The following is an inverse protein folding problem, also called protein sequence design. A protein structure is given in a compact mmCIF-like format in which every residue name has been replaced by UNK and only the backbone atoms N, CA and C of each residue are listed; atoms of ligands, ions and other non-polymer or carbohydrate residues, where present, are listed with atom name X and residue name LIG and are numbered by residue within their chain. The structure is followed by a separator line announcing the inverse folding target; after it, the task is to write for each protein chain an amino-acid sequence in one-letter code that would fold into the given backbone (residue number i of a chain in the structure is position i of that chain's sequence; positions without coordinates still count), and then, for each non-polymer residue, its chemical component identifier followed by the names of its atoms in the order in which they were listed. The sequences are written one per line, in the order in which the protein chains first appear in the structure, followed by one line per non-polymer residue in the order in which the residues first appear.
data_IF_025866875106
#
_entry.id   IF_025866875106
#
_cell.length_a   1.000
_cell.length_b   1.000
_cell.length_c   1.000
_cell.angle_alpha   90.00
_cell.angle_beta   90.00
_cell.angle_gamma   90.00
#
_symmetry.space_group_name_H-M   'P 1'
#
loop_
_entity.id
_entity.type
_entity.pdbx_description
1 polymer ?
#
# COMPACT_ATOMS: atom_id res chain seq x y z
N UNK A 1 -16.70 3.91 5.04
CA UNK A 1 -15.22 2.61 5.23
C UNK A 1 -14.65 2.70 3.97
N UNK A 2 -12.95 3.34 3.89
CA UNK A 2 -12.32 3.19 3.07
C UNK A 2 -11.22 2.09 3.38
N UNK A 3 -11.92 1.08 2.47
CA UNK A 3 -10.64 -0.29 2.75
C UNK A 3 -9.62 0.25 1.54
N UNK A 4 -8.60 -0.21 1.77
CA UNK A 4 -7.32 -0.02 1.48
C UNK A 4 -6.09 -1.17 1.95
N UNK A 5 -4.86 -1.18 1.71
CA UNK A 5 -3.91 -1.65 1.87
C UNK A 5 -3.75 -3.58 2.64
N UNK A 6 -4.86 -4.18 1.43
CA UNK A 6 -4.67 -5.55 1.34
C UNK A 6 -3.81 -6.36 1.38
N UNK A 7 -3.28 -7.56 2.13
CA UNK A 7 -2.09 -7.92 2.67
C UNK A 7 -2.38 -9.42 3.03
N UNK A 8 -1.61 -10.38 2.25
CA UNK A 8 -1.78 -11.56 2.87
C UNK A 8 -0.37 -11.68 3.21
N UNK A 9 -0.93 -12.72 4.53
CA UNK A 9 0.05 -13.44 5.36
C UNK A 9 0.04 -14.60 5.29
N UNK A 10 0.78 -15.21 3.96
CA UNK A 10 1.07 -16.77 3.82
C UNK A 10 0.85 -17.43 4.99
N UNK A 11 2.17 -17.06 6.07
CA UNK A 11 2.41 -18.24 7.69
C UNK A 11 0.78 -18.96 8.36
N UNK A 12 0.09 -17.18 7.94
CA UNK A 12 -1.32 -17.66 9.05
C UNK A 12 -2.26 -17.73 8.15
N UNK A 13 -2.36 -18.00 6.90
CA UNK A 13 -3.06 -17.66 5.37
C UNK A 13 -4.36 -17.17 5.57
N UNK A 14 -4.23 -15.69 6.59
CA UNK A 14 -4.90 -14.58 6.39
C UNK A 14 -4.59 -13.79 5.50
N UNK A 15 -5.72 -12.89 5.46
CA UNK A 15 -5.86 -11.78 4.77
C UNK A 15 -6.29 -10.59 5.50
N UNK A 16 -5.51 -9.37 5.56
CA UNK A 16 -5.01 -8.57 6.23
C UNK A 16 -5.86 -7.11 5.39
N UNK A 17 -6.69 -6.23 5.70
CA UNK A 17 -6.85 -4.82 4.82
C UNK A 17 -6.96 -3.93 6.45
N UNK A 18 -7.37 -2.21 5.75
CA UNK A 18 -7.41 -1.24 6.38
C UNK A 18 -9.13 -0.82 6.24
N UNK A 19 -9.68 -0.40 7.42
CA UNK A 19 -10.31 0.69 7.14
C UNK A 19 -10.27 2.17 7.45
N UNK A 20 -9.75 2.96 6.85
CA UNK A 20 -8.75 3.89 7.28
C UNK A 20 -9.31 5.10 8.00
N UNK A 21 -10.74 5.31 7.88
CA UNK A 21 -11.54 6.19 8.28
C UNK A 21 -12.40 6.05 9.51
N UNK A 22 -12.78 4.43 9.89
CA UNK A 22 -12.90 3.93 11.25
C UNK A 22 -11.80 3.76 12.15
N UNK A 23 -10.42 3.57 11.37
CA UNK A 23 -9.36 3.05 12.55
C UNK A 23 -9.67 1.51 12.85
N UNK A 24 -9.54 1.06 11.79
CA UNK A 24 -9.66 -0.78 11.90
C UNK A 24 -8.44 -1.13 10.59
N UNK A 25 -8.01 -2.20 11.59
CA UNK A 25 -7.43 -3.19 10.55
C UNK A 25 -8.30 -4.88 10.39
N UNK A 26 -9.06 -4.50 9.61
CA UNK A 26 -9.77 -6.33 9.60
C UNK A 26 -8.99 -6.86 8.84
N UNK A 27 -9.20 -8.49 9.50
CA UNK A 27 -8.62 -9.37 8.62
C UNK A 27 -9.91 -10.87 8.42
N UNK A 28 -9.30 -11.56 7.56
CA UNK A 28 -10.14 -12.81 7.11
C UNK A 28 -9.56 -13.95 6.71
N UNK A 29 -9.55 -14.82 8.11
CA UNK A 29 -9.15 -16.07 7.83
C UNK A 29 -9.31 -17.38 7.22
N UNK A 30 -9.05 -17.79 6.13
CA UNK A 30 -9.14 -18.18 4.91
C UNK A 30 -9.43 -19.97 4.97
N UNK A 31 -8.94 -20.15 6.22
CA UNK A 31 -8.91 -21.48 6.63
C UNK A 31 -10.10 -21.87 7.78
N UNK A 32 -10.35 -20.76 8.44
CA UNK A 32 -11.51 -21.14 9.98
C UNK A 32 -13.22 -20.29 8.90
N UNK A 33 -12.69 -19.93 8.04
CA UNK A 33 -13.51 -18.88 7.16
C UNK A 33 -14.16 -17.69 7.89
N UNK A 34 -12.91 -17.57 9.57
CA UNK A 34 -13.82 -15.90 10.16
C UNK A 34 -13.27 -14.50 9.62
N UNK A 35 -14.23 -14.02 10.19
CA UNK A 35 -14.16 -12.64 9.83
C UNK A 35 -13.62 -11.42 11.64
N UNK A 36 -13.03 -10.62 11.26
CA UNK A 36 -12.39 -10.03 12.59
C UNK A 36 -11.83 -8.78 11.94
N UNK A 37 -11.87 -7.61 12.99
CA UNK A 37 -11.28 -5.98 13.37
C UNK A 37 -10.04 -6.22 14.70
N UNK A 38 -9.25 -5.25 14.29
CA UNK A 38 -8.29 -4.58 15.54
C UNK A 38 -9.10 -3.22 15.56
N UNK A 39 -9.03 -2.53 16.37
CA UNK A 39 -8.82 -0.93 16.16
C UNK A 39 -7.59 -0.79 16.50
N UNK A 40 -7.42 0.60 15.60
CA UNK A 40 -6.40 1.40 15.57
C UNK A 40 -6.02 2.53 16.36
N UNK A 41 -5.09 3.56 17.36
CA UNK A 41 -5.15 4.99 17.88
C UNK A 41 -5.99 5.74 17.10
N UNK A 42 -5.41 5.81 15.83
CA UNK A 42 -5.53 7.01 14.86
C UNK A 42 -6.28 6.38 13.18
N UNK A 43 -6.52 7.30 12.49
CA UNK A 43 -6.95 6.69 10.98
C UNK A 43 -5.35 6.24 10.32
N UNK A 44 -5.93 5.25 9.79
CA UNK A 44 -4.33 3.85 9.59
C UNK A 44 -4.61 4.43 7.48
N UNK A 45 -3.38 4.16 7.07
CA UNK A 45 -3.30 3.96 5.73
C UNK A 45 -3.17 2.95 4.73
N UNK A 46 -2.14 2.27 5.57
CA UNK A 46 -1.45 1.28 4.91
C UNK A 46 -0.54 0.00 6.29
N UNK A 47 -0.51 -1.24 6.04
CA UNK A 47 -0.14 -2.26 6.71
C UNK A 47 0.97 -2.88 6.33
N UNK A 48 1.76 -3.33 6.83
CA UNK A 48 3.05 -4.80 6.33
C UNK A 48 3.01 -5.83 7.18
N UNK A 49 4.00 -6.61 7.16
CA UNK A 49 3.75 -7.59 7.58
C UNK A 49 4.72 -7.43 8.81
N UNK A 50 5.11 -8.02 9.59
CA UNK A 50 6.41 -7.90 10.25
C UNK A 50 7.37 -9.44 10.42
N UNK A 51 8.22 -9.75 11.04
CA UNK A 51 8.87 -11.47 11.34
C UNK A 51 8.64 -11.54 12.48
N UNK A 52 8.36 -11.48 13.53
CA UNK A 52 7.61 -11.78 14.49
C UNK A 52 5.87 -11.67 14.76
N UNK A 53 5.69 -11.29 13.57
CA UNK A 53 4.29 -11.78 13.90
C UNK A 53 3.01 -10.67 13.92
N UNK A 54 3.64 -9.68 14.26
CA UNK A 54 3.15 -8.25 14.34
C UNK A 54 2.64 -7.44 12.81
N UNK A 55 2.33 -5.99 13.11
CA UNK A 55 2.18 -5.83 11.67
C UNK A 55 2.66 -4.24 11.90
N UNK A 56 3.40 -3.80 10.95
CA UNK A 56 4.05 -2.08 10.81
C UNK A 56 2.96 -1.72 10.21
N UNK A 57 2.23 -0.20 10.79
CA UNK A 57 1.16 0.41 10.46
C UNK A 57 1.43 1.78 9.49
N UNK A 58 1.19 2.42 8.65
CA UNK A 58 1.05 3.97 8.76
C UNK A 58 -0.51 5.11 9.16
N UNK A 59 0.18 5.37 9.93
CA UNK A 59 -1.07 6.07 10.84
C UNK A 59 -0.86 7.65 10.57
N UNK A 60 -2.13 8.03 11.30
CA UNK A 60 -1.80 9.73 11.15
C UNK A 60 -0.67 10.12 11.42
N UNK A 61 -0.23 10.54 12.43
CA UNK A 61 1.57 10.89 12.88
C UNK A 61 2.21 9.68 13.43
N UNK A 62 2.32 8.87 12.60
CA UNK A 62 3.56 7.75 13.47
C UNK A 62 3.50 6.77 12.36
N UNK A 63 4.74 6.13 12.69
CA UNK A 63 4.39 4.25 11.71
C UNK A 63 4.80 3.67 13.12
N UNK A 64 4.12 2.64 13.23
CA UNK A 64 3.78 1.91 14.87
C UNK A 64 3.50 0.02 14.34
N UNK A 65 4.42 -0.23 15.40
CA UNK A 65 3.74 -1.72 14.92
C UNK A 65 2.82 -2.06 16.11
N UNK A 66 1.90 -2.63 15.41
CA UNK A 66 0.34 -3.46 16.07
C UNK A 66 0.27 -5.21 16.03
N UNK A 67 0.18 -5.02 16.99
CA UNK A 67 -0.13 -7.06 17.01
C UNK A 67 -1.55 -7.24 16.93
N UNK A 68 -2.00 -7.73 15.74
CA UNK A 68 -3.13 -7.92 14.96
C UNK A 68 -4.30 -8.52 16.17
N UNK A 69 -3.26 -9.51 16.79
CA UNK A 69 -4.81 -10.42 17.69
C UNK A 69 -5.09 -9.63 18.91
N UNK A 70 -4.10 -8.42 19.55
CA UNK A 70 -4.46 -7.75 20.99
C UNK A 70 -4.54 -6.27 20.14
N UNK A 71 -4.07 -5.53 19.58
CA UNK A 71 -4.45 -4.23 19.25
C UNK A 71 -3.23 -3.40 19.67
N UNK A 72 -2.28 -4.32 20.83
CA UNK A 72 -1.47 -3.79 20.89
C UNK A 72 -0.56 -2.96 20.27
N UNK A 73 -0.13 -1.72 20.72
CA UNK A 73 0.62 -0.62 19.80
C UNK A 73 2.23 0.06 19.99
N UNK A 74 3.02 -0.27 19.42
CA UNK A 74 4.55 -0.04 19.60
C UNK A 74 4.89 1.24 19.02
N UNK A 75 4.89 2.65 19.27
CA UNK A 75 5.59 3.32 18.51
C UNK A 75 7.50 2.96 17.62
N UNK A 76 7.41 3.08 16.26
CA UNK A 76 8.91 2.74 15.24
C UNK A 76 8.90 3.73 14.84
N UNK A 77 8.93 4.80 14.47
CA UNK A 77 9.10 5.90 13.85
C UNK A 77 7.78 7.00 14.05
N UNK A 78 8.52 8.32 14.33
CA UNK A 78 7.80 9.48 14.07
C UNK A 78 8.51 10.61 13.50
N UNK A 79 7.91 12.08 12.75
CA UNK A 79 8.53 12.76 11.77
C UNK A 79 8.91 13.59 13.17
N UNK A 80 10.22 14.39 12.30
CA UNK A 80 10.73 14.83 13.60
C UNK A 80 9.98 15.93 13.91
N UNK A 81 9.40 16.47 12.70
CA UNK A 81 8.46 17.88 12.48
C UNK A 81 7.61 17.03 12.54
N UNK A 82 6.19 17.01 13.01
CA UNK A 82 4.90 16.92 13.22
C UNK A 82 4.18 17.63 12.57
N UNK A 83 3.39 17.57 11.36
CA UNK A 83 2.68 18.25 10.20
C UNK A 83 1.12 18.22 10.52
N UNK A 84 0.32 18.40 11.12
CA UNK A 84 -0.79 17.83 11.55
C UNK A 84 -2.13 17.85 10.21
N UNK A 85 -1.15 18.56 9.22
CA UNK A 85 -1.73 18.27 7.80
C UNK A 85 -1.55 17.33 6.60
N UNK A 86 -0.88 16.95 7.30
CA UNK A 86 -0.44 15.04 6.82
C UNK A 86 -0.63 13.90 7.33
N UNK A 87 -1.01 13.05 6.56
CA UNK A 87 -1.07 11.41 7.25
C UNK A 87 -0.32 10.83 6.62
N UNK A 88 0.02 9.72 7.03
CA UNK A 88 0.26 8.45 6.22
C UNK A 88 -0.82 7.84 5.69
N UNK A 89 0.12 7.42 4.12
CA UNK A 89 -1.45 7.06 3.62
C UNK A 89 -0.74 5.63 2.53
N UNK A 90 -0.02 5.25 1.51
CA UNK A 90 0.11 4.15 1.33
C UNK A 90 1.61 3.59 1.70
N UNK A 91 1.68 2.56 1.82
CA UNK A 91 2.73 1.79 2.49
C UNK A 91 3.25 -0.04 2.16
N UNK A 92 4.15 -0.27 1.92
CA UNK A 92 4.70 -1.58 1.70
C UNK A 92 6.05 -1.83 2.07
N UNK A 93 6.64 -3.13 2.87
CA UNK A 93 7.69 -3.54 3.25
C UNK A 93 8.34 -3.71 1.81
N UNK A 94 9.62 -3.62 1.67
CA UNK A 94 10.73 -3.42 0.73
C UNK A 94 10.95 -5.18 0.44
N UNK A 95 11.86 -5.30 -0.70
CA UNK A 95 12.73 -6.71 -0.36
C UNK A 95 13.98 -6.79 0.37
N UNK A 96 14.08 -5.50 0.89
CA UNK A 96 14.86 -5.57 2.29
C UNK A 96 14.63 -5.81 3.57
N UNK A 97 13.05 -6.00 3.58
CA UNK A 97 12.98 -6.03 5.09
C UNK A 97 12.49 -4.66 5.77
N UNK A 98 12.31 -3.46 4.81
CA UNK A 98 12.24 -1.84 5.03
C UNK A 98 11.05 -1.55 4.95
N UNK A 99 10.03 -0.71 6.12
CA UNK A 99 8.56 0.10 5.31
C UNK A 99 8.94 1.05 4.78
N UNK A 100 8.45 0.93 3.35
CA UNK A 100 8.37 2.05 2.98
C UNK A 100 7.10 2.96 3.27
N UNK A 101 6.60 4.32 3.15
CA UNK A 101 5.20 5.01 3.76
C UNK A 101 5.35 5.95 2.97
N UNK A 102 4.24 6.46 2.52
CA UNK A 102 4.09 7.27 1.47
C UNK A 102 3.19 8.34 2.28
N UNK A 103 3.15 10.02 2.69
CA UNK A 103 2.78 10.67 3.17
C UNK A 103 1.61 11.61 2.18
N UNK A 104 0.66 12.47 2.76
CA UNK A 104 -0.40 13.27 1.69
C UNK A 104 -1.01 13.69 2.82
N UNK A 105 -1.39 15.03 2.02
CA UNK A 105 -2.16 16.13 2.36
C UNK A 105 -3.38 16.04 2.66
N UNK A 106 -3.96 16.07 4.15
CA UNK A 106 -5.45 15.52 4.24
C UNK A 106 -6.24 16.45 3.44
N UNK A 107 -6.44 18.01 2.97
CA UNK A 107 -6.73 18.38 1.82
C UNK A 107 -5.77 18.40 0.53
N UNK A 108 -4.98 17.66 0.09
CA UNK A 108 -4.07 17.12 -0.73
C UNK A 108 -3.37 18.56 -1.14
N UNK A 109 -2.94 19.36 0.23
CA UNK A 109 -1.43 20.08 -0.44
C UNK A 109 -0.37 19.21 0.03
N UNK A 110 0.71 19.26 -0.98
CA UNK A 110 2.05 19.26 -1.22
C UNK A 110 3.28 18.88 0.33
N UNK A 111 2.22 18.07 0.96
CA UNK A 111 3.04 18.20 2.25
C UNK A 111 2.80 16.96 2.86
N UNK A 112 2.95 15.52 1.59
CA UNK A 112 3.63 14.38 2.45
C UNK A 112 4.99 13.72 1.78
N UNK A 113 5.34 13.23 2.68
CA UNK A 113 6.94 12.52 2.70
C UNK A 113 7.13 11.13 1.96
N UNK A 114 7.65 11.00 1.35
CA UNK A 114 7.86 9.33 1.15
C UNK A 114 9.11 9.20 1.99
N UNK A 115 8.65 7.88 2.89
CA UNK A 115 9.71 7.52 4.31
C UNK A 115 10.11 6.34 3.91
N UNK A 116 11.35 5.75 4.33
CA UNK A 116 11.70 4.85 4.58
C UNK A 116 12.50 3.70 5.94
N UNK A 117 11.58 3.49 6.75
CA UNK A 117 11.75 2.79 8.03
C UNK A 117 12.41 1.34 8.24
N UNK A 118 13.32 0.96 8.87
CA UNK A 118 13.85 0.25 9.22
C UNK A 118 13.55 -0.83 10.42
N UNK A 119 13.83 -1.42 10.76
CA UNK A 119 13.09 -2.54 11.95
C UNK A 119 13.39 -1.41 13.30
N UNK A 120 14.64 -1.20 13.61
CA UNK A 120 15.15 -0.40 14.45
C UNK A 120 14.70 1.29 14.86
N UNK A 121 13.85 1.58 13.83
CA UNK A 121 13.14 2.79 13.66
C UNK A 121 13.82 3.88 13.05
N UNK A 122 15.41 3.72 12.65
CA UNK A 122 15.90 4.83 11.87
C UNK A 122 14.97 4.69 10.43
N UNK A 123 15.22 5.87 10.23
CA UNK A 123 14.59 6.35 8.95
C UNK A 123 15.33 7.45 7.91
N UNK A 124 14.65 7.25 6.76
CA UNK A 124 15.09 8.08 5.90
C UNK A 124 13.73 8.90 4.80
N UNK A 125 14.16 10.03 4.50
CA UNK A 125 13.07 10.63 3.67
C UNK A 125 13.67 10.86 2.28
N UNK A 126 12.76 9.28 1.50
CA UNK A 126 13.20 9.83 -0.05
C UNK A 126 12.75 10.86 -1.07
N UNK A 127 11.43 11.32 -0.33
CA UNK A 127 11.12 12.26 -1.51
C UNK A 127 9.87 13.22 -0.87
N UNK A 128 9.12 14.14 -1.18
CA UNK A 128 8.89 15.52 -0.51
C UNK A 128 7.92 16.09 -1.69
N UNK A 129 7.41 16.87 -0.88
CA UNK A 129 6.52 17.81 -1.65
C UNK A 129 5.26 17.08 -2.32
N UNK A 130 4.63 16.15 -1.94
CA UNK A 130 3.79 14.55 -2.39
C UNK A 130 2.33 14.99 -1.89
N UNK A 131 1.18 15.24 -2.92
CA UNK A 131 -0.15 15.99 -2.88
C UNK A 131 -1.21 14.42 -1.79
N UNK A 132 -0.69 13.32 -2.39
CA UNK A 132 -1.17 12.05 -2.50
C UNK A 132 -0.32 10.70 -2.94
N UNK A 133 0.66 10.29 -1.87
CA UNK A 133 1.30 9.58 -2.51
C UNK A 133 0.55 7.91 -2.33
N UNK A 134 0.62 6.86 -3.55
CA UNK A 134 0.29 5.98 -4.24
C UNK A 134 1.08 5.27 -4.58
N UNK A 135 0.49 3.56 -4.86
CA UNK A 135 1.47 3.11 -6.24
C UNK A 135 2.42 2.58 -5.70
N UNK A 136 2.91 2.43 -4.52
CA UNK A 136 4.03 1.82 -3.46
C UNK A 136 4.12 0.57 -3.89
N UNK A 137 4.97 -0.16 -4.68
CA UNK A 137 5.46 -1.36 -4.86
C UNK A 137 6.59 -1.57 -5.66
N UNK A 138 7.39 -2.75 -5.63
CA UNK A 138 8.85 -3.11 -5.77
C UNK A 138 8.99 -4.06 -7.08
N UNK A 139 9.79 -4.17 -7.70
CA UNK A 139 10.16 -5.09 -8.11
C UNK A 139 10.63 -6.70 -8.40
N UNK A 140 10.81 -7.79 -8.69
CA UNK A 140 10.88 -9.06 -8.14
C UNK A 140 12.40 -8.68 -7.66
N UNK A 141 13.08 -8.17 -8.39
CA UNK A 141 14.46 -8.47 -7.81
C UNK A 141 14.62 -7.60 -6.58
N UNK A 142 13.71 -6.78 -6.58
CA UNK A 142 14.34 -5.50 -5.10
C UNK A 142 14.79 -3.85 -6.03
N UNK A 143 14.65 -4.20 -7.15
CA UNK A 143 16.26 -3.15 -7.41
C UNK A 143 15.27 -1.98 -8.30
N UNK A 144 13.70 -1.85 -7.98
CA UNK A 144 12.95 -0.86 -8.42
C UNK A 144 12.04 -0.43 -7.61
N UNK A 145 11.93 0.62 -7.40
CA UNK A 145 10.75 1.17 -6.71
C UNK A 145 9.80 1.27 -7.84
N UNK A 146 8.27 1.40 -7.44
CA UNK A 146 7.36 2.18 -8.06
C UNK A 146 6.66 2.88 -6.92
N UNK A 147 6.04 4.09 -7.69
CA UNK A 147 4.97 5.50 -6.95
C UNK A 147 4.68 6.35 -7.06
N UNK A 148 3.29 6.49 -6.69
CA UNK A 148 2.87 8.18 -7.63
C UNK A 148 2.35 9.18 -6.54
N UNK A 149 2.26 10.37 -6.99
CA UNK A 149 1.31 10.99 -6.83
C UNK A 149 0.10 10.86 -7.42
N UNK A 150 -1.40 10.40 -6.65
CA UNK A 150 -2.26 10.34 -7.33
C UNK A 150 -2.58 11.32 -8.14
N UNK A 151 -2.29 12.66 -8.06
CA UNK A 151 -2.64 13.95 -9.17
C UNK A 151 -1.68 14.33 -9.70
N UNK A 152 -0.69 13.39 -10.05
CA UNK A 152 0.02 13.56 -11.06
C UNK A 152 0.15 12.78 -12.16
N UNK A 153 -1.33 11.71 -11.77
CA UNK A 153 -1.37 10.83 -13.14
C UNK A 153 -0.40 10.24 -14.13
N UNK A 154 0.72 9.75 -12.97
CA UNK A 154 2.11 9.10 -13.41
C UNK A 154 2.28 7.82 -12.58
N UNK A 155 2.68 7.02 -12.86
CA UNK A 155 3.38 5.68 -11.98
C UNK A 155 5.04 6.13 -12.22
N UNK A 156 5.73 6.41 -11.38
CA UNK A 156 7.27 6.50 -11.59
C UNK A 156 8.17 5.11 -11.24
N UNK A 157 8.99 5.24 -11.94
CA UNK A 157 10.18 4.04 -11.71
C UNK A 157 11.40 4.68 -10.81
N UNK A 158 11.75 4.29 -10.13
CA UNK A 158 13.06 4.75 -9.34
C UNK A 158 14.07 3.53 -9.40
N UNK A 159 15.28 3.45 -9.63
CA UNK A 159 16.39 2.78 -8.83
C UNK A 159 16.49 2.59 -7.69
N UNK A 160 16.19 1.37 -6.65
CA UNK A 160 16.05 1.27 -5.90
C UNK A 160 17.34 0.09 -5.15
N UNK A 161 18.75 0.29 -4.59
CA UNK A 161 19.75 -0.19 -4.87
C UNK A 161 19.96 -1.09 -3.34
N UNK A 162 18.95 -0.85 -2.50
CA UNK A 162 18.78 -0.83 -1.20
C UNK A 162 19.94 -0.63 0.23
N UNK A 163 20.64 0.07 -0.92
CA UNK A 163 22.08 0.42 0.10
C UNK A 163 21.80 2.07 0.77
N UNK A 164 22.83 2.72 1.40
CA UNK A 164 23.23 3.83 1.87
C UNK A 164 23.25 4.84 0.47
N UNK A 165 23.66 4.56 -1.04
CA UNK A 165 23.88 5.08 -1.99
C UNK A 165 22.07 5.50 -2.50
N UNK A 166 21.15 4.51 -1.78
CA UNK A 166 19.84 5.07 -2.37
C UNK A 166 19.29 6.89 -1.82
N UNK A 167 20.31 7.85 -1.87
CA UNK A 167 20.62 9.52 -2.18
C UNK A 167 20.07 9.41 -3.31
N UNK A 168 19.62 9.21 -4.25
CA UNK A 168 19.11 9.16 -5.25
C UNK A 168 17.84 8.48 -6.31
N UNK A 169 16.86 8.98 -5.13
CA UNK A 169 15.34 8.68 -6.06
C UNK A 169 15.64 10.16 -7.22
N UNK A 170 16.98 10.87 -7.22
CA UNK A 170 16.77 12.18 -7.79
C UNK A 170 16.62 13.36 -9.44
N UNK A 171 16.33 11.28 -10.06
CA UNK A 171 15.39 11.53 -11.05
C UNK A 171 14.55 10.29 -11.61
N UNK A 172 13.66 10.28 -11.28
CA UNK A 172 12.47 9.55 -11.46
C UNK A 172 11.74 9.30 -13.03
N UNK A 173 12.08 8.44 -13.30
CA UNK A 173 11.45 7.73 -14.77
C UNK A 173 10.20 7.73 -14.66
N UNK A 174 9.10 8.25 -15.76
CA UNK A 174 7.82 7.98 -16.12
C UNK A 174 8.19 6.43 -16.54
N UNK A 175 7.24 5.69 -15.38
CA UNK A 175 6.57 4.35 -16.42
C UNK A 175 6.05 4.49 -17.17
N UNK A 176 4.87 5.04 -16.21
CA UNK A 176 3.14 4.52 -17.18
C UNK A 176 2.09 5.62 -16.60
N UNK A 177 2.11 6.26 -17.86
CA UNK A 177 1.10 7.56 -18.13
C UNK A 177 -0.39 6.94 -18.02
N UNK A 178 -0.84 7.61 -17.34
CA UNK A 178 -2.27 7.15 -16.88
C UNK A 178 -3.11 8.51 -17.04
N UNK A 179 -2.84 9.74 -17.40
CA UNK A 179 -3.73 10.66 -18.22
C UNK A 179 -4.59 10.12 -19.01
N UNK A 180 -4.36 9.83 -19.59
CA UNK A 180 -5.13 9.30 -21.25
C UNK A 180 -6.57 8.61 -20.25
N UNK A 181 -6.25 7.79 -18.94
CA UNK A 181 -7.41 7.45 -18.71
C UNK A 181 -7.95 8.34 -17.63
N UNK A 182 -7.48 9.31 -17.83
CA UNK A 182 -8.45 10.51 -16.61
C UNK A 182 -8.74 10.06 -15.27
N UNK A 183 -7.49 9.26 -14.58
CA UNK A 183 -7.97 8.42 -13.89
C UNK A 183 -6.24 8.86 -12.99
N UNK A 184 -6.23 8.85 -11.58
CA UNK A 184 -5.30 8.80 -10.62
C UNK A 184 -4.79 7.55 -10.66
N UNK A 185 -3.38 7.12 -10.13
CA UNK A 185 -3.37 5.29 -10.03
C UNK A 185 -3.41 5.87 -8.40
N UNK A 186 -3.78 4.46 -7.72
CA UNK A 186 -4.12 4.47 -6.32
C UNK A 186 -2.93 3.19 -5.98
N UNK A 187 -3.85 2.40 -4.77
CA UNK A 187 -2.52 1.34 -4.53
C UNK A 187 -2.40 0.09 -5.72
N UNK A 188 -1.12 -0.14 -5.05
CA UNK A 188 -0.35 -1.22 -6.60
C UNK A 188 0.50 -2.37 -5.87
N UNK A 189 0.14 -3.49 -6.82
CA UNK A 189 1.99 -4.37 -6.36
C UNK A 189 2.20 -5.09 -7.89
N UNK A 190 3.29 -5.95 -7.20
CA UNK A 190 3.83 -6.43 -8.77
C UNK A 190 3.46 -8.25 -8.93
N UNK A 191 3.08 -8.33 -9.69
CA UNK A 191 3.11 -10.17 -10.33
C UNK A 191 4.49 -10.97 -10.37
N UNK A 192 4.76 -12.23 -10.00
CA UNK A 192 5.86 -12.69 -10.18
C UNK A 192 6.53 -12.53 -11.40
N UNK A 193 6.01 -12.31 -12.97
CA UNK A 193 6.26 -11.61 -13.78
C UNK A 193 7.23 -10.51 -13.59
N UNK A 194 7.02 -9.72 -13.02
CA UNK A 194 7.01 -8.30 -12.97
C UNK A 194 6.64 -7.19 -13.31
N UNK A 195 5.28 -7.67 -13.65
CA UNK A 195 4.26 -6.37 -14.03
C UNK A 195 3.32 -5.88 -13.02
N UNK A 196 3.32 -4.32 -13.21
CA UNK A 196 3.02 -3.64 -12.33
C UNK A 196 1.13 -3.49 -12.41
N UNK A 197 0.21 -4.10 -11.33
CA UNK A 197 -1.25 -4.10 -11.39
C UNK A 197 -1.39 -2.56 -10.46
N UNK A 198 -2.24 -1.60 -10.48
CA UNK A 198 -2.47 -0.29 -9.97
C UNK A 198 -4.27 -0.39 -10.33
N UNK A 199 -4.89 -0.07 -9.03
CA UNK A 199 -6.00 0.58 -9.69
C UNK A 199 -6.29 1.68 -10.14
N UNK A 200 -7.44 2.26 -10.99
CA UNK A 200 -7.53 3.39 -11.42
C UNK A 200 -8.65 3.61 -10.87
N UNK A 201 -8.76 4.45 -10.13
CA UNK A 201 -10.21 4.79 -9.09
C UNK A 201 -11.05 5.82 -9.79
N UNK A 202 -10.75 6.05 -10.94
CA UNK A 202 -12.01 7.23 -11.16
C UNK A 202 -12.60 6.60 -12.90
N UNK A 203 -12.23 5.63 -12.92
CA UNK A 203 -12.39 4.78 -14.13
C UNK A 203 -13.18 3.63 -13.92
N UNK A 204 -12.49 3.13 -12.39
CA UNK A 204 -13.35 2.20 -11.81
C UNK A 204 -12.62 0.74 -12.55
N UNK A 205 -11.81 0.48 -12.64
CA UNK A 205 -10.62 -0.54 -13.10
C UNK A 205 -9.08 -0.38 -12.50
N UNK A 206 -8.83 -2.14 -13.36
CA UNK A 206 -7.58 -2.02 -12.75
C UNK A 206 -6.61 -2.46 -14.35
N UNK A 207 -5.49 -1.46 -13.77
CA UNK A 207 -4.31 -1.58 -15.13
C UNK A 207 -3.33 -3.08 -14.44
N UNK A 208 -3.00 -3.42 -15.56
CA UNK A 208 -1.66 -4.11 -15.43
C UNK A 208 -0.84 -3.37 -16.90
N UNK A 209 0.52 -3.49 -15.80
CA UNK A 209 1.65 -2.36 -16.69
C UNK A 209 2.77 -3.50 -17.10
N UNK A 210 3.62 -3.55 -18.33
CA UNK A 210 4.72 -4.71 -18.72
C UNK A 210 5.83 -3.71 -17.38
N UNK A 211 6.78 -4.97 -17.62
CA UNK A 211 8.00 -4.02 -17.08
C UNK A 211 8.72 -3.22 -17.75
N UNK A 212 8.34 -3.06 -19.19
CA UNK A 212 8.47 -2.02 -19.84
C UNK A 212 7.47 -0.59 -20.12
N UNK A 213 6.28 -0.30 -18.76
CA UNK A 213 5.87 0.54 -19.17
C UNK A 213 4.73 0.56 -19.68
N UNK A 214 4.26 -0.38 -20.81
CA UNK A 214 3.44 -0.42 -21.92
C UNK A 214 2.45 -0.99 -21.27
N UNK A 215 0.65 -0.49 -21.26
CA UNK A 215 -0.66 -1.21 -20.75
C UNK A 215 -0.07 -2.98 -21.46
N UNK A 216 -0.40 -3.52 -20.63
CA UNK A 216 -0.68 -5.18 -21.20
C UNK A 216 -1.94 -5.70 -20.68
N UNK A 217 -2.83 -5.04 -19.96
CA UNK A 217 -4.45 -5.25 -19.60
C UNK A 217 -5.12 -4.33 -18.50
N UNK A 218 -6.51 -3.88 -19.35
CA UNK A 218 -6.91 -2.87 -18.42
C UNK A 218 -8.34 -3.49 -18.19
N UNK A 219 -8.47 -4.36 -17.13
CA UNK A 219 -10.22 -5.13 -16.41
C UNK A 219 -10.94 -4.19 -15.43
N UNK A 220 -12.20 -3.71 -16.12
CA UNK A 220 -13.21 -3.46 -15.30
C UNK A 220 -12.61 -4.66 -13.33
N UNK A 221 -12.29 -3.13 -12.83
CA UNK A 221 -12.84 -3.88 -11.50
C UNK A 221 -14.69 -4.24 -10.58
N UNK A 222 -14.87 -4.72 -9.50
CA UNK A 222 -15.94 -5.60 -8.98
C UNK A 222 -16.83 -3.87 -8.49
N UNK A 223 -16.42 -3.10 -8.43
CA UNK A 223 -16.83 -1.74 -8.21
C UNK A 223 -16.30 -0.54 -8.80
N UNK A 224 -17.19 0.96 -8.19
CA UNK A 224 -16.72 2.29 -9.44
C UNK A 224 -15.61 2.59 -8.27
N UNK A 225 -15.18 2.64 -7.63
CA UNK A 225 -13.93 3.04 -6.89
C UNK A 225 -12.97 1.73 -6.07
N UNK A 226 -12.10 1.15 -6.95
CA UNK A 226 -11.21 0.38 -6.33
C UNK A 226 -9.72 1.37 -5.88
N UNK A 227 -9.72 0.85 -4.80
CA UNK A 227 -8.39 1.45 -4.29
C UNK A 227 -6.91 1.16 -4.24
N UNK A 228 -7.28 -0.31 -3.90
CA UNK A 228 -5.34 -1.30 -3.78
C UNK A 228 -5.86 -2.56 -4.19
N UNK A 229 -4.73 -3.74 -4.42
CA UNK A 229 -4.43 -4.87 -4.85
C UNK A 229 -3.02 -5.56 -4.33
N UNK A 230 -3.97 -6.53 -3.96
CA UNK A 230 -2.73 -7.72 -3.17
C UNK A 230 -3.11 -8.88 -4.00
N UNK A 231 -1.98 -9.95 -4.15
CA UNK A 231 -2.41 -11.13 -4.87
C UNK A 231 -2.48 -12.10 -3.00
N UNK A 232 -2.72 -13.04 -3.35
CA UNK A 232 -2.82 -13.63 -2.10
C UNK A 232 -3.76 -15.43 -2.25
N UNK A 233 -3.71 -16.10 -1.18
CA UNK A 233 -4.57 -17.30 -1.27
C UNK A 233 -2.85 -18.09 -1.19
N UNK A 234 -3.15 -19.82 -1.01
CA UNK A 234 -2.40 -20.47 -0.85
C UNK A 234 -1.18 -20.73 -1.91
N UNK A 235 -1.68 -20.33 -2.89
CA UNK A 235 -0.83 -20.02 -4.56
C UNK A 235 -0.78 -19.02 -5.07
N UNK A 236 -1.13 -18.48 -4.41
CA UNK A 236 -0.56 -16.57 -4.94
C UNK A 236 -1.63 -15.81 -6.01
N UNK A 237 -2.72 -16.98 -6.74
CA UNK A 237 -3.18 -16.84 -8.00
C UNK A 237 -4.77 -15.46 -7.66
N UNK A 238 -4.93 -15.56 -6.50
CA UNK A 238 -5.92 -14.91 -6.28
C UNK A 238 -5.51 -13.08 -5.90
N UNK A 239 -6.18 -12.35 -7.22
CA UNK A 239 -6.08 -10.72 -6.66
C UNK A 239 -6.93 -10.20 -5.88
N UNK A 240 -6.93 -10.13 -4.99
CA UNK A 240 -7.96 -9.04 -3.69
C UNK A 240 -7.74 -7.59 -3.96
N UNK A 241 -9.00 -6.72 -3.77
CA UNK A 241 -9.31 -6.00 -4.63
C UNK A 241 -10.08 -4.77 -2.88
N UNK A 242 -9.31 -3.87 -2.52
CA UNK A 242 -9.89 -3.12 -1.56
C UNK A 242 -11.04 -2.03 -2.27
N UNK A 243 -12.06 -1.29 -1.34
CA UNK A 243 -12.13 -0.46 -2.34
C UNK A 243 -13.20 0.58 -1.70
N UNK A 244 -13.80 1.78 -2.18
CA UNK A 244 -13.75 2.46 -1.28
C UNK A 244 -15.70 3.05 -1.12
N UNK A 245 -16.06 3.13 0.23
CA UNK A 245 -17.30 3.22 -0.01
C UNK A 245 -17.81 4.90 0.28
N UNK A 246 -16.36 5.39 1.42
CA UNK A 246 -16.55 6.87 1.26
C UNK A 246 -15.26 7.63 1.93
N UNK A 247 -14.10 8.11 1.27
CA UNK A 247 -13.16 8.16 1.95
C UNK A 247 -13.11 9.39 3.03
N UNK A 248 -13.90 9.96 3.64
CA UNK A 248 -14.37 11.06 4.54
C UNK A 248 -13.66 12.08 4.54
N UNK A 249 -13.32 12.38 3.31
CA UNK A 249 -12.60 13.74 2.74
C UNK A 249 -13.36 14.50 1.58
N UNK A 250 -14.38 13.91 1.22
CA UNK A 250 -15.57 14.25 0.54
C UNK A 250 -15.34 14.40 -1.06
N UNK A 251 -13.73 13.92 -1.32
CA UNK A 251 -12.90 13.50 -2.54
C UNK A 251 -13.31 11.89 -2.94
N UNK A 252 -13.38 11.21 -2.77
CA UNK A 252 -13.54 9.81 -3.48
C UNK A 252 -14.90 9.46 -1.88
N UNK A 253 -15.87 9.29 -2.70
CA UNK A 253 -17.36 8.70 -2.55
C UNK A 253 -18.13 7.75 -3.40
N UNK A 254 -17.93 6.26 -3.55
CA UNK A 254 -18.64 5.70 -4.07
C UNK A 254 -20.09 5.47 -4.35
N UNK A 255 -21.06 5.20 -5.65
CA UNK A 255 -22.34 5.24 -5.72
C UNK A 255 -22.60 3.70 -5.78
N UNK A 256 -21.51 2.93 -5.82
CA UNK A 256 -21.49 1.42 -6.09
C UNK A 256 -22.76 0.55 -4.56
N UNK A 257 -23.30 -0.40 -4.73
CA UNK A 257 -24.02 -0.45 -3.27
C UNK A 257 -23.15 -1.25 -2.41
N UNK A 258 -21.97 -2.03 -3.29
CA UNK A 258 -21.04 -2.59 -2.40
C UNK A 258 -19.75 -1.53 -2.53
N UNK A 259 -20.08 -0.33 -2.12
CA UNK A 259 -18.77 0.19 -2.13
C UNK A 259 -17.99 0.24 -0.88
N UNK A 260 -16.83 0.32 -0.80
CA UNK A 260 -15.83 -0.09 0.46
C UNK A 260 -15.80 -1.53 0.69
N UNK A 261 -16.46 -2.88 0.05
CA UNK A 261 -16.14 -4.19 0.24
C UNK A 261 -14.83 -4.24 -0.39
N UNK A 262 -14.04 -5.65 0.49
CA UNK A 262 -12.80 -6.30 -0.14
C UNK A 262 -13.57 -7.47 -1.68
N UNK A 263 -13.08 -7.81 -2.45
CA UNK A 263 -13.11 -8.50 -3.76
C UNK A 263 -12.20 -9.60 -3.95
N UNK A 264 -12.29 -10.76 -4.29
CA UNK A 264 -11.31 -11.87 -4.79
C UNK A 264 -11.95 -11.94 -5.98
N UNK A 265 -10.69 -12.39 -7.03
CA UNK A 265 -10.72 -11.98 -8.54
C UNK A 265 -9.28 -12.93 -8.94
N UNK A 266 -10.20 -14.52 -9.14
CA UNK A 266 -9.84 -15.09 -9.66
C UNK A 266 -9.50 -15.43 -11.36
N UNK A 267 -8.63 -16.38 -12.07
CA UNK A 267 -8.28 -16.33 -13.29
C UNK A 267 -7.71 -15.58 -14.28
N UNK A 268 -7.20 -14.76 -13.71
CA UNK A 268 -6.21 -14.00 -14.19
C UNK A 268 -5.05 -14.72 -15.11
N UNK A 269 -4.56 -15.89 -14.53
CA UNK A 269 -3.82 -16.27 -15.27
C UNK A 269 -2.17 -16.12 -14.24
N UNK A 270 -2.22 -15.61 -13.56
CA UNK A 270 -0.62 -15.27 -13.43
C UNK A 270 -0.74 -15.44 -11.52
N UNK A 271 0.37 -15.53 -11.18
CA UNK A 271 0.65 -15.30 -9.66
C UNK A 271 1.65 -14.24 -9.32
N UNK A 272 1.24 -13.86 -7.89
CA UNK A 272 1.84 -12.92 -6.92
C UNK A 272 3.00 -13.26 -6.72
N UNK A 273 3.98 -12.51 -5.68
CA UNK A 273 4.75 -13.00 -4.89
C UNK A 273 4.14 -13.27 -3.34
N UNK A 274 5.02 -13.87 -2.61
CA UNK A 274 4.69 -13.31 -1.16
C UNK A 274 5.61 -12.24 -0.37
N UNK A 275 4.44 -11.25 0.32
CA UNK A 275 5.06 -10.07 0.64
C UNK A 275 5.88 -10.34 1.45
N UNK A 276 7.14 -9.76 1.28
CA UNK A 276 8.34 -9.39 2.46
C UNK A 276 7.68 -8.78 3.82
N UNK A 277 8.58 -9.00 4.87
CA UNK A 277 8.37 -8.94 6.14
C UNK A 277 9.60 -8.04 6.64
N UNK A 278 8.87 -7.00 7.54
CA UNK A 278 9.92 -6.18 8.51
C UNK A 278 10.40 -6.96 9.31
N UNK A 279 12.30 -6.59 8.78
CA UNK A 279 13.08 -7.41 9.63
C UNK A 279 13.25 -6.85 10.99
N UNK A 280 12.86 -6.53 12.14
CA UNK A 280 12.84 -5.91 13.24
C UNK A 280 14.48 -5.98 13.64
N UNK A 281 15.18 -5.44 14.24
CA UNK A 281 16.33 -6.22 14.59
C UNK A 281 15.96 -6.13 16.49
N UNK A 282 16.36 -7.46 17.38
CA UNK A 282 16.92 -7.63 18.81
C UNK A 282 16.86 -6.48 19.45
N UNK A 283 15.92 -6.13 20.18
CA UNK A 283 15.89 -4.92 21.35
C UNK A 283 17.20 -5.69 22.24
N UNK A 284 18.10 -4.59 22.26
CA UNK A 284 19.26 -4.61 23.02
C UNK A 284 18.88 -5.14 24.16
N UNK A 285 19.11 -6.01 24.80
CA UNK A 285 18.84 -6.77 26.67
C UNK A 285 19.68 -5.91 27.29
#
# INVERSE_FOLDING_TARGET
MLGESPLWDDRRQRLYWVDGVSCLIRWHDLGSGEFGQTGTPSMIGSIGLCEDGRLVAGLFDQIALIDPDTGAVTPLYRPARPNERMRFNDGKVDRQGRFVCGGMGVYAEPVGELVRVSGDGSAQVLANGIRIANGICFSPDGRTMYFADSLDRFIRACNYAGGEDDDELACPRVFADTQQFNSGPDGATVDAEGYVWVCLINIGKIARFAPSGKLDRLIEAPTDMPSCVAFGGADLATLYVTSIKDSGSGRAISRHPHGGCLYALDGLGVKGLAEPRLMLEPADV
#
